data_IF_112454914081
#
_entry.id   IF_112454914081
#
_cell.length_a   1.000
_cell.length_b   1.000
_cell.length_c   1.000
_cell.angle_alpha   90.00
_cell.angle_beta   90.00
_cell.angle_gamma   90.00
#
_symmetry.space_group_name_H-M   'P 1'
#
loop_
_entity.id
_entity.type
_entity.pdbx_description
1 polymer ?
#
# COMPACT_ATOMS: atom_id res chain seq x y z
N UNK A 1 15.61 9.38 17.39
CA UNK A 1 15.66 8.32 15.88
C UNK A 1 14.21 8.68 15.66
N UNK A 2 13.89 9.00 14.36
CA UNK A 2 12.52 9.93 14.22
C UNK A 2 11.70 8.38 13.85
N UNK A 3 10.76 8.54 14.37
CA UNK A 3 9.68 7.57 14.68
C UNK A 3 9.00 7.47 13.15
N UNK A 4 8.90 6.65 12.06
CA UNK A 4 8.12 6.74 10.88
C UNK A 4 6.86 7.14 11.66
N UNK A 5 6.42 8.24 11.14
CA UNK A 5 4.58 8.53 11.21
C UNK A 5 4.30 7.90 10.24
N UNK A 6 3.32 6.59 10.66
CA UNK A 6 2.86 5.80 9.74
C UNK A 6 0.88 6.54 9.78
N UNK A 7 0.79 6.55 8.37
CA UNK A 7 -0.29 7.34 8.35
C UNK A 7 -1.64 6.19 8.54
N UNK A 8 -2.39 6.37 10.06
CA UNK A 8 -3.37 5.87 10.52
C UNK A 8 -4.28 5.49 9.63
N UNK A 9 -4.69 6.25 8.28
CA UNK A 9 -5.47 5.38 7.00
C UNK A 9 -4.77 4.05 6.42
N UNK A 10 -3.58 4.64 6.35
CA UNK A 10 -3.21 3.06 5.62
C UNK A 10 -3.23 1.70 6.50
N UNK A 11 -2.39 1.83 8.12
CA UNK A 11 -3.23 0.83 9.02
C UNK A 11 -4.16 0.29 9.11
N UNK A 12 -5.27 1.29 9.06
CA UNK A 12 -6.67 0.75 9.03
C UNK A 12 -6.99 0.54 7.36
N UNK A 13 -6.79 0.91 6.62
CA UNK A 13 -7.25 -0.24 5.34
C UNK A 13 -6.41 -1.51 4.98
N UNK A 14 -4.82 -1.69 5.95
CA UNK A 14 -4.10 -2.94 5.92
C UNK A 14 -4.92 -4.16 6.57
N UNK A 15 -5.41 -3.42 7.98
CA UNK A 15 -6.35 -4.13 8.60
C UNK A 15 -7.85 -4.79 8.09
N UNK A 16 -8.43 -3.76 7.58
CA UNK A 16 -9.01 -3.84 6.92
C UNK A 16 -9.22 -5.26 5.87
N UNK A 17 -8.34 -5.53 5.47
CA UNK A 17 -7.74 -6.19 3.84
C UNK A 17 -7.52 -7.62 4.97
N UNK A 18 -6.87 -7.48 5.23
CA UNK A 18 -6.06 -8.57 6.65
C UNK A 18 -7.50 -9.54 7.07
N UNK A 19 -8.28 -8.83 7.59
CA UNK A 19 -10.06 -8.64 7.81
C UNK A 19 -10.89 -9.73 7.05
N UNK A 20 -10.64 -9.52 6.01
CA UNK A 20 -11.14 -9.59 4.74
C UNK A 20 -10.67 -10.76 4.22
N UNK A 21 -8.91 -10.95 4.25
CA UNK A 21 -8.78 -12.41 3.85
C UNK A 21 -8.98 -13.41 4.57
N UNK A 22 -9.09 -12.97 5.89
CA UNK A 22 -9.28 -14.03 6.78
C UNK A 22 -10.82 -14.81 6.76
N UNK A 23 -11.52 -13.96 6.53
CA UNK A 23 -12.54 -14.38 5.86
C UNK A 23 -13.11 -15.36 5.08
N UNK A 24 -12.02 -14.89 3.90
CA UNK A 24 -12.35 -15.48 2.64
C UNK A 24 -11.61 -16.80 2.69
N UNK A 25 -10.14 -17.27 3.78
CA UNK A 25 -9.72 -18.38 4.11
C UNK A 25 -10.79 -19.13 4.95
N UNK A 26 -11.45 -18.36 5.40
CA UNK A 26 -12.58 -19.55 6.68
C UNK A 26 -13.50 -20.57 5.73
N UNK A 27 -13.65 -20.42 4.12
CA UNK A 27 -14.36 -20.54 3.63
C UNK A 27 -15.87 -21.07 3.81
N UNK A 28 -16.47 -20.15 4.87
CA UNK A 28 -18.02 -20.59 5.01
C UNK A 28 -18.36 -19.33 4.47
N UNK A 29 -18.27 -18.81 3.62
CA UNK A 29 -18.99 -18.02 2.32
C UNK A 29 -19.50 -18.38 0.97
N UNK A 30 -21.40 -18.06 1.11
CA UNK A 30 -22.05 -18.13 0.01
C UNK A 30 -21.11 -17.61 -1.46
N UNK A 31 -21.03 -17.91 -2.70
CA UNK A 31 -20.92 -17.44 -3.95
C UNK A 31 -20.67 -15.89 -3.95
N UNK A 32 -22.06 -15.50 -3.78
CA UNK A 32 -22.28 -13.59 -3.71
C UNK A 32 -21.56 -13.35 -2.61
N UNK A 33 -21.48 -13.84 -1.37
CA UNK A 33 -20.56 -13.03 -0.59
C UNK A 33 -18.80 -13.01 -0.66
N UNK A 34 -18.53 -14.35 -1.67
CA UNK A 34 -17.37 -14.30 -1.73
C UNK A 34 -17.23 -13.03 -2.81
N UNK A 35 -18.22 -13.04 -3.71
CA UNK A 35 -17.98 -12.04 -4.93
C UNK A 35 -17.37 -10.89 -4.31
N UNK A 36 -18.07 -9.94 -3.33
CA UNK A 36 -18.49 -8.99 -2.57
C UNK A 36 -17.28 -8.78 -2.32
N UNK A 37 -16.67 -10.43 -1.03
CA UNK A 37 -15.25 -10.18 -0.14
C UNK A 37 -14.50 -9.79 -1.86
N UNK A 38 -14.30 -10.29 -2.77
CA UNK A 38 -13.45 -10.03 -3.48
C UNK A 38 -13.25 -8.44 -4.19
N UNK A 39 -14.48 -7.57 -4.47
CA UNK A 39 -14.68 -6.45 -5.11
C UNK A 39 -14.47 -5.54 -3.82
N UNK A 40 -14.57 -5.61 -2.81
CA UNK A 40 -13.99 -4.96 -1.72
C UNK A 40 -12.49 -5.60 -1.17
N UNK A 41 -11.78 -6.70 -1.75
CA UNK A 41 -10.54 -6.64 -1.56
C UNK A 41 -9.71 -5.95 -2.49
N UNK A 42 -10.39 -5.47 -3.87
CA UNK A 42 -10.09 -5.00 -4.99
C UNK A 42 -9.83 -3.51 -4.49
N UNK A 43 -10.49 -3.01 -3.99
CA UNK A 43 -10.73 -1.55 -3.62
C UNK A 43 -9.90 -1.07 -1.87
N UNK A 44 -10.06 -1.91 -1.34
CA UNK A 44 -8.93 -1.84 -0.46
C UNK A 44 -7.63 -1.93 -1.17
N UNK A 45 -7.52 -2.61 -1.67
CA UNK A 45 -5.78 -2.88 -2.10
C UNK A 45 -5.82 -1.34 -2.97
N UNK A 46 -6.44 -0.71 -3.88
CA UNK A 46 -6.17 -0.36 -4.41
C UNK A 46 -6.15 1.32 -3.83
N UNK A 47 -7.03 1.55 -2.36
CA UNK A 47 -6.43 2.83 -1.40
C UNK A 47 -5.75 2.39 -0.76
N UNK A 48 -4.64 1.48 -0.22
CA UNK A 48 -3.37 1.15 -0.22
C UNK A 48 -2.39 1.59 -1.09
N UNK A 49 -2.67 1.58 -2.44
CA UNK A 49 -1.70 1.70 -3.27
C UNK A 49 -1.47 3.10 -3.76
N UNK A 50 -2.79 3.99 -3.29
CA UNK A 50 -2.67 5.67 -3.88
C UNK A 50 -2.49 6.30 -2.17
N UNK A 51 -2.31 5.56 -1.05
CA UNK A 51 -1.64 6.25 -0.05
C UNK A 51 -0.24 6.20 -0.29
N UNK A 52 0.45 4.99 -0.73
CA UNK A 52 1.58 4.70 -0.43
C UNK A 52 2.22 5.39 -2.40
N UNK A 53 1.27 5.92 -3.19
CA UNK A 53 2.04 6.54 -4.24
C UNK A 53 1.90 8.41 -3.97
N UNK A 54 0.89 8.76 -2.93
CA UNK A 54 0.91 10.04 -2.40
C UNK A 54 2.02 10.09 -1.32
N UNK A 55 2.53 9.43 -0.49
CA UNK A 55 3.75 9.32 0.49
C UNK A 55 5.16 8.84 -0.58
N UNK A 56 5.59 8.48 -1.64
CA UNK A 56 5.99 8.31 -2.36
C UNK A 56 6.53 9.91 -3.10
N UNK A 57 5.05 10.62 -3.70
CA UNK A 57 5.11 11.55 -4.56
C UNK A 57 5.37 12.80 -3.58
N UNK A 58 5.53 12.78 -2.22
CA UNK A 58 5.66 14.01 -1.19
C UNK A 58 7.05 13.91 -0.54
N UNK A 59 7.45 12.47 -0.66
CA UNK A 59 8.79 12.59 -0.63
C UNK A 59 9.71 12.71 -1.74
N UNK A 60 9.89 12.86 -2.86
CA UNK A 60 10.62 12.94 -3.95
C UNK A 60 10.16 14.67 -4.13
N UNK A 61 9.07 15.06 -3.90
CA UNK A 61 8.85 16.99 -3.65
C UNK A 61 9.92 17.57 -2.73
N UNK A 62 9.71 16.51 -1.05
CA UNK A 62 10.64 17.38 -0.79
C UNK A 62 12.24 17.46 -0.70
N UNK A 63 12.65 16.25 -1.38
CA UNK A 63 14.13 15.36 -1.84
C UNK A 63 14.33 16.46 -2.65
N UNK A 64 13.64 16.80 -3.88
CA UNK A 64 13.74 17.92 -4.88
C UNK A 64 13.99 18.95 -4.31
N UNK A 65 12.85 19.62 -3.28
CA UNK A 65 12.96 21.11 -2.28
C UNK A 65 14.18 21.38 -1.65
N UNK A 66 15.36 20.11 -1.43
CA UNK A 66 16.63 20.32 -0.74
C UNK A 66 17.52 20.12 -1.47
N UNK A 67 17.32 20.28 -2.66
CA UNK A 67 18.36 20.41 -3.66
C UNK A 67 19.76 19.52 -3.69
N UNK A 68 19.12 17.60 -3.14
CA UNK A 68 20.19 16.84 -3.09
C UNK A 68 18.97 15.85 -4.25
N UNK A 69 19.63 15.90 -5.41
CA UNK A 69 19.09 14.18 -6.40
C UNK A 69 20.45 13.48 -6.90
N UNK A 70 20.50 12.74 -5.97
CA UNK A 70 21.35 11.49 -6.50
C UNK A 70 20.55 10.53 -6.63
N UNK A 71 20.18 10.60 -7.79
CA UNK A 71 19.92 9.13 -8.28
C UNK A 71 20.78 8.67 -9.00
N UNK A 72 21.38 8.12 -8.83
CA UNK A 72 22.40 6.67 -9.05
C UNK A 72 21.79 5.87 -9.37
N UNK A 73 21.61 6.12 -11.13
CA UNK A 73 21.18 5.12 -11.93
C UNK A 73 21.73 3.62 -11.05
N UNK A 74 21.00 2.87 -11.19
CA UNK A 74 21.11 1.49 -10.78
C UNK A 74 21.95 0.50 -12.12
N UNK A 75 23.10 0.82 -12.36
CA UNK A 75 23.85 -0.21 -12.64
C UNK A 75 23.70 -1.40 -12.67
N UNK A 76 23.14 -2.54 -13.14
CA UNK A 76 23.07 -4.08 -13.23
C UNK A 76 24.68 -4.10 -13.74
N UNK A 77 25.41 -4.63 -12.64
CA UNK A 77 26.63 -4.87 -13.28
C UNK A 77 26.02 -6.35 -13.72
N UNK A 78 26.31 -6.57 -15.28
CA UNK A 78 26.65 -7.51 -15.78
C UNK A 78 27.83 -8.34 -15.18
N UNK A 79 28.30 -9.49 -14.49
CA UNK A 79 28.92 -10.89 -14.40
C UNK A 79 28.47 -11.98 -14.94
#
# INVERSE_FOLDING_TARGET
MPRKKKSPELEQSLADLEALVTRMEQGDLSLEESLSAFEEGIKLTRECQTILDQAEQKVQILTEQNGQLTSETFHETQD
#
